data_IF_819939755156
#
_entry.id   IF_819939755156
#
_cell.length_a   1.000
_cell.length_b   1.000
_cell.length_c   1.000
_cell.angle_alpha   90.00
_cell.angle_beta   90.00
_cell.angle_gamma   90.00
#
_symmetry.space_group_name_H-M   'P 1'
#
loop_
_entity.id
_entity.type
_entity.pdbx_description
1 polymer ?
#
# COMPACT_ATOMS: atom_id res chain seq x y z
N UNK A 1 -11.89 6.62 10.72
CA UNK A 1 -11.58 6.98 9.27
C UNK A 1 -11.58 8.57 9.10
N UNK A 2 -12.28 9.42 9.72
CA UNK A 2 -12.18 10.50 8.92
C UNK A 2 -11.13 11.35 9.68
N UNK A 3 -10.88 10.94 10.71
CA UNK A 3 -9.64 11.50 11.56
C UNK A 3 -8.87 10.62 11.24
N UNK A 4 -8.31 9.47 10.44
CA UNK A 4 -7.26 9.00 9.92
C UNK A 4 -6.69 9.25 8.35
N UNK A 5 -7.87 10.44 7.89
CA UNK A 5 -7.61 11.07 6.54
C UNK A 5 -7.24 12.19 6.92
N UNK A 6 -6.91 12.71 7.74
CA UNK A 6 -6.76 14.06 8.18
C UNK A 6 -5.45 14.11 9.03
N UNK A 7 -5.05 13.04 9.55
CA UNK A 7 -3.91 12.72 10.17
C UNK A 7 -3.07 12.35 8.20
N UNK A 8 -3.61 11.76 7.90
CA UNK A 8 -2.66 11.29 6.35
C UNK A 8 -2.54 13.39 5.67
N UNK A 9 -3.39 13.84 5.69
CA UNK A 9 -3.25 14.93 5.71
C UNK A 9 -2.07 15.92 6.30
N UNK A 10 -2.30 15.83 7.39
CA UNK A 10 -1.30 16.72 8.16
C UNK A 10 0.00 16.07 7.69
N UNK A 11 0.50 14.91 7.49
CA UNK A 11 1.38 13.90 7.66
C UNK A 11 2.09 14.60 5.50
N UNK A 12 1.23 14.78 5.13
CA UNK A 12 1.43 15.40 3.56
C UNK A 12 2.08 17.14 3.76
N UNK A 13 0.96 17.70 4.59
CA UNK A 13 1.26 19.15 4.51
C UNK A 13 2.95 19.52 5.62
N UNK A 14 3.01 18.45 6.41
CA UNK A 14 4.32 18.38 7.56
C UNK A 14 5.27 18.03 5.97
N UNK A 15 5.48 16.91 5.30
CA UNK A 15 6.15 16.95 4.16
C UNK A 15 6.77 18.22 3.55
N UNK A 16 5.55 18.93 3.10
CA UNK A 16 5.71 20.17 2.40
C UNK A 16 6.40 21.70 3.37
N UNK A 17 5.99 21.52 4.76
CA UNK A 17 6.40 22.82 5.03
C UNK A 17 7.81 22.53 5.56
N UNK A 18 8.44 20.66 5.69
CA UNK A 18 9.68 20.83 5.83
C UNK A 18 10.61 20.36 4.34
N UNK A 19 9.93 21.38 3.77
CA UNK A 19 10.84 21.27 2.01
C UNK A 19 12.24 21.77 1.74
N UNK A 20 13.09 22.24 2.61
CA UNK A 20 14.52 22.00 2.69
C UNK A 20 14.82 20.98 2.47
N UNK A 21 14.37 20.11 3.36
CA UNK A 21 15.26 18.67 3.83
C UNK A 21 14.22 17.42 2.66
N UNK A 22 13.03 17.71 2.72
CA UNK A 22 12.27 16.87 1.87
C UNK A 22 12.25 16.56 0.30
N UNK A 23 12.98 18.02 -0.33
CA UNK A 23 12.44 18.77 -1.65
C UNK A 23 10.89 18.76 -1.88
N UNK A 24 9.77 19.13 -1.14
CA UNK A 24 8.63 19.02 -0.99
C UNK A 24 8.11 18.78 -2.10
N UNK A 25 7.52 19.48 -3.35
CA UNK A 25 6.48 18.73 -4.41
C UNK A 25 7.72 18.77 -5.57
N UNK A 26 8.83 18.93 -5.53
CA UNK A 26 9.88 18.70 -6.26
C UNK A 26 10.40 16.72 -6.31
N UNK A 27 10.54 16.40 -4.81
CA UNK A 27 10.57 14.71 -4.32
C UNK A 27 12.13 14.73 -4.84
N UNK A 28 12.69 13.33 -4.59
CA UNK A 28 13.29 12.73 -4.76
C UNK A 28 13.33 12.19 -6.15
N UNK A 29 14.65 12.45 -6.81
CA UNK A 29 15.06 11.68 -8.37
C UNK A 29 16.02 10.71 -7.81
N UNK A 30 15.98 9.36 -7.66
CA UNK A 30 16.99 8.54 -7.58
C UNK A 30 17.73 8.03 -8.95
N UNK A 31 18.87 8.46 -8.90
CA UNK A 31 19.87 8.17 -10.07
C UNK A 31 19.91 6.57 -10.31
N UNK A 32 20.32 7.00 -11.80
CA UNK A 32 19.84 4.94 -12.75
C UNK A 32 20.92 4.61 -12.40
N UNK A 33 22.27 4.61 -11.60
CA UNK A 33 23.44 4.33 -11.13
C UNK A 33 23.13 3.61 -9.83
N UNK A 34 22.06 4.09 -9.28
CA UNK A 34 21.94 3.82 -8.05
C UNK A 34 20.85 2.71 -7.99
N UNK A 35 20.12 2.43 -8.66
CA UNK A 35 19.34 1.37 -8.82
C UNK A 35 19.41 0.14 -9.53
N UNK A 36 20.96 -0.01 -9.97
CA UNK A 36 21.63 -1.21 -9.87
C UNK A 36 21.62 -1.79 -8.88
N UNK A 37 21.05 -3.40 -8.50
CA UNK A 37 21.44 -4.16 -7.37
C UNK A 37 21.96 -5.42 -7.36
N UNK A 38 23.46 -4.88 -7.30
CA UNK A 38 23.98 -6.80 -8.00
C UNK A 38 23.47 -6.96 -9.17
N UNK A 39 23.10 -7.99 -9.40
CA UNK A 39 22.84 -8.59 -10.97
C UNK A 39 21.71 -8.07 -11.79
N UNK A 40 20.56 -7.29 -10.76
CA UNK A 40 19.60 -6.85 -10.88
C UNK A 40 19.48 -5.86 -11.19
N UNK A 41 19.16 -5.10 -12.84
CA UNK A 41 19.05 -3.93 -13.68
C UNK A 41 17.72 -3.37 -13.70
N UNK A 42 17.29 -2.87 -12.26
CA UNK A 42 16.12 -1.90 -12.48
C UNK A 42 16.04 -1.23 -13.39
N UNK A 43 16.70 -0.61 -14.12
CA UNK A 43 16.28 -0.01 -15.00
C UNK A 43 16.00 -0.02 -16.25
N UNK A 44 15.83 -1.43 -16.40
CA UNK A 44 15.62 -2.29 -17.70
C UNK A 44 13.84 -2.23 -17.05
N UNK A 45 12.73 -2.50 -18.66
CA UNK A 45 11.57 -2.90 -17.94
C UNK A 45 11.38 -4.56 -18.00
N UNK A 46 12.05 -5.10 -17.85
CA UNK A 46 12.24 -6.60 -17.69
C UNK A 46 12.51 -6.59 -16.08
N UNK A 47 13.90 -6.02 -15.77
CA UNK A 47 14.08 -6.06 -14.49
C UNK A 47 12.88 -5.67 -13.09
N UNK A 48 12.58 -4.42 -13.69
CA UNK A 48 11.26 -3.71 -13.15
C UNK A 48 10.30 -5.08 -12.84
N UNK A 49 9.93 -5.60 -13.95
CA UNK A 49 8.83 -6.44 -13.71
C UNK A 49 8.77 -7.21 -13.14
N UNK A 50 10.04 -8.10 -12.83
CA UNK A 50 10.46 -9.40 -11.76
C UNK A 50 10.62 -8.81 -10.29
N UNK A 51 11.24 -7.49 -10.57
CA UNK A 51 11.67 -7.15 -9.39
C UNK A 51 10.57 -7.04 -8.65
N UNK A 52 9.20 -6.27 -9.09
CA UNK A 52 7.88 -5.74 -8.67
C UNK A 52 7.15 -7.51 -8.53
N UNK A 53 7.55 -8.82 -9.01
CA UNK A 53 6.72 -9.55 -8.85
C UNK A 53 7.22 -10.32 -7.98
N UNK A 54 8.56 -10.22 -7.29
CA UNK A 54 9.03 -10.70 -6.22
C UNK A 54 8.49 -10.21 -5.37
N UNK A 55 8.45 -8.83 -5.24
CA UNK A 55 8.22 -8.65 -3.83
C UNK A 55 7.07 -8.24 -3.78
N UNK A 56 5.67 -8.25 -5.18
CA UNK A 56 4.24 -8.88 -4.73
C UNK A 56 4.08 -9.83 -4.37
N UNK A 57 4.93 -11.29 -4.64
CA UNK A 57 4.92 -12.75 -4.05
C UNK A 57 5.25 -12.74 -2.74
N UNK A 58 5.85 -11.85 -2.03
CA UNK A 58 6.57 -12.63 -0.89
C UNK A 58 5.23 -11.29 -0.24
N UNK A 59 5.03 -10.40 -0.44
CA UNK A 59 4.05 -9.45 0.62
C UNK A 59 3.05 -10.38 0.57
N UNK A 60 2.45 -10.99 -0.81
CA UNK A 60 1.21 -11.95 -0.25
C UNK A 60 1.67 -13.17 0.43
N UNK A 61 2.58 -14.01 0.11
CA UNK A 61 2.79 -14.91 0.95
C UNK A 61 2.71 -14.45 2.56
N UNK A 62 3.91 -13.58 3.06
CA UNK A 62 3.79 -13.26 4.33
C UNK A 62 2.15 -12.80 4.94
N UNK A 63 0.95 -12.06 3.81
CA UNK A 63 0.06 -11.62 4.44
C UNK A 63 -0.76 -12.95 4.33
N UNK A 64 -0.82 -13.78 3.53
CA UNK A 64 -1.53 -15.13 3.94
C UNK A 64 -1.10 -15.93 5.24
N UNK A 65 0.37 -15.90 5.09
CA UNK A 65 0.34 -16.84 6.18
C UNK A 65 0.02 -15.85 7.90
N UNK A 66 -0.06 -14.66 7.61
CA UNK A 66 -0.41 -13.97 8.78
C UNK A 66 -1.88 -13.89 9.02
N UNK A 67 -3.22 -14.17 8.19
CA UNK A 67 -4.23 -14.14 8.18
C UNK A 67 -4.60 -15.73 8.32
N UNK A 68 -3.81 -16.65 8.21
CA UNK A 68 -3.77 -18.04 8.72
C UNK A 68 -3.30 -18.09 10.37
N UNK A 69 -2.65 -17.68 10.35
CA UNK A 69 -2.10 -17.57 11.88
C UNK A 69 -3.05 -17.27 13.27
N UNK A 70 -2.67 -18.02 14.47
CA UNK A 70 -3.25 -17.24 15.47
C UNK A 70 -3.63 -15.62 15.68
N UNK A 71 -3.15 -15.34 15.49
CA UNK A 71 -3.24 -13.99 15.19
C UNK A 71 -4.24 -13.19 14.70
N UNK A 72 -4.15 -13.78 12.88
CA UNK A 72 -4.81 -13.33 12.30
C UNK A 72 -6.36 -14.29 13.12
N UNK A 73 -6.64 -14.98 13.71
CA UNK A 73 -8.13 -15.66 13.64
C UNK A 73 -8.16 -15.13 14.89
N UNK A 74 -7.38 -14.25 15.66
CA UNK A 74 -8.22 -13.31 16.50
C UNK A 74 -8.07 -12.16 16.45
N UNK A 75 -7.72 -11.30 15.27
CA UNK A 75 -8.45 -10.23 14.56
C UNK A 75 -9.84 -10.63 13.88
N UNK A 76 -9.99 -12.04 13.42
CA UNK A 76 -10.98 -12.12 12.85
C UNK A 76 -12.26 -11.67 13.84
N UNK A 77 -11.73 -12.91 14.66
CA UNK A 77 -12.75 -12.87 16.10
C UNK A 77 -13.18 -11.40 16.54
N UNK A 78 -12.17 -10.63 16.52
CA UNK A 78 -12.72 -8.96 17.04
C UNK A 78 -13.46 -8.19 16.16
N UNK A 79 -12.77 -8.67 14.81
CA UNK A 79 -13.71 -8.18 14.01
C UNK A 79 -15.18 -8.23 13.80
N UNK A 80 -15.79 -9.84 14.33
CA UNK A 80 -17.05 -10.53 14.74
C UNK A 80 -17.60 -9.40 16.16
N UNK A 81 -17.17 -9.81 17.12
CA UNK A 81 -17.42 -8.92 18.17
C UNK A 81 -16.33 -9.07 19.51
N UNK A 82 -16.23 -7.58 19.70
CA UNK A 82 -15.51 -7.31 20.34
C UNK A 82 -15.33 -7.41 21.84
N UNK A 83 -16.34 -7.37 22.02
CA UNK A 83 -17.25 -7.59 23.67
C UNK A 83 -16.41 -9.33 24.37
N UNK A 84 -17.20 -9.93 23.14
CA UNK A 84 -17.05 -11.36 23.22
C UNK A 84 -15.27 -11.93 22.80
N UNK A 85 -14.50 -11.10 22.04
CA UNK A 85 -13.17 -11.49 21.92
C UNK A 85 -12.62 -10.36 23.60
N UNK A 86 -12.77 -9.48 24.02
CA UNK A 86 -12.56 -9.41 25.30
C UNK A 86 -12.67 -9.98 26.74
N UNK A 87 -13.80 -10.82 26.31
CA UNK A 87 -14.60 -11.94 27.42
C UNK A 87 -13.37 -13.11 27.86
N UNK A 88 -13.13 -13.36 25.77
CA UNK A 88 -12.33 -15.00 26.48
C UNK A 88 -10.94 -14.53 26.56
N UNK A 89 -10.66 -13.29 26.87
CA UNK A 89 -9.18 -13.04 27.61
C UNK A 89 -8.46 -12.59 26.49
N UNK A 90 -8.47 -12.34 24.92
CA UNK A 90 -8.04 -11.21 24.47
C UNK A 90 -7.91 -9.86 24.64
N UNK A 91 -6.60 -9.41 24.36
CA UNK A 91 -5.96 -8.15 24.46
C UNK A 91 -6.66 -7.28 23.26
N UNK A 92 -7.86 -7.37 23.00
CA UNK A 92 -7.80 -6.05 22.04
C UNK A 92 -7.20 -4.88 21.38
N UNK A 93 -6.80 -4.18 22.47
CA UNK A 93 -6.19 -2.96 21.83
C UNK A 93 -4.83 -3.06 21.93
N UNK A 94 -4.12 -4.00 21.68
CA UNK A 94 -2.65 -4.51 21.96
C UNK A 94 -3.01 -5.24 20.37
N UNK A 95 -3.49 -6.29 20.15
CA UNK A 95 -3.84 -6.90 18.62
C UNK A 95 -4.08 -5.68 17.85
N UNK A 96 -4.82 -4.75 18.19
CA UNK A 96 -5.18 -3.67 17.04
C UNK A 96 -4.07 -3.10 16.57
N UNK A 97 -3.41 -2.93 17.63
CA UNK A 97 -1.66 -2.21 17.53
C UNK A 97 -1.17 -2.69 16.81
N UNK A 98 -1.30 -3.99 17.27
CA UNK A 98 -0.06 -4.90 16.30
C UNK A 98 -0.61 -5.19 14.79
N UNK A 99 -1.60 -5.13 14.17
CA UNK A 99 -2.11 -5.01 12.97
C UNK A 99 -1.87 -3.54 12.57
N UNK A 100 -2.36 -2.48 13.39
CA UNK A 100 -2.04 -1.28 12.18
C UNK A 100 -0.33 -1.22 12.32
N UNK A 101 0.84 -1.82 13.22
CA UNK A 101 2.24 -1.82 12.98
C UNK A 101 2.42 -2.55 11.49
N UNK A 102 2.01 -3.95 11.50
CA UNK A 102 2.50 -4.57 10.35
C UNK A 102 1.41 -4.38 8.94
N UNK A 103 0.43 -3.89 9.18
CA UNK A 103 0.20 -2.99 7.97
C UNK A 103 0.66 -1.49 7.42
N UNK A 104 1.45 -1.13 8.74
CA UNK A 104 2.43 0.31 8.30
C UNK A 104 3.48 -0.31 7.65
N UNK A 105 4.41 -1.41 8.45
CA UNK A 105 5.60 -1.90 7.55
C UNK A 105 5.26 -2.51 6.20
N UNK A 106 4.00 -2.88 6.09
CA UNK A 106 3.61 -3.47 4.43
C UNK A 106 3.98 -2.63 3.36
N UNK A 107 3.21 -1.59 3.79
CA UNK A 107 2.91 -0.41 3.45
C UNK A 107 4.02 0.61 3.13
N UNK A 108 4.68 0.64 3.99
CA UNK A 108 6.45 1.59 3.94
C UNK A 108 7.45 0.65 3.19
N UNK A 109 6.88 -0.48 3.19
CA UNK A 109 8.15 -1.13 2.26
C UNK A 109 7.54 -1.37 0.67
N UNK A 110 5.98 -1.21 0.66
CA UNK A 110 5.69 -1.32 -0.54
C UNK A 110 5.95 0.53 -1.64
N UNK A 111 6.45 1.13 -0.91
CA UNK A 111 6.42 2.75 -0.81
C UNK A 111 7.66 2.46 -1.32
N UNK A 112 8.85 2.22 -0.20
CA UNK A 112 10.03 2.12 -0.77
C UNK A 112 10.46 1.36 -1.90
N UNK A 113 9.74 0.33 -2.38
CA UNK A 113 9.83 -0.50 -3.45
C UNK A 113 9.53 0.62 -4.76
N UNK A 114 8.15 1.44 -4.81
CA UNK A 114 7.97 2.09 -5.78
C UNK A 114 8.92 3.03 -6.30
N UNK A 115 9.26 3.64 -4.94
CA UNK A 115 10.44 4.71 -5.10
C UNK A 115 11.74 4.50 -6.07
N UNK A 116 12.24 3.04 -5.73
CA UNK A 116 12.98 2.63 -6.25
C UNK A 116 13.00 1.96 -7.77
N UNK A 117 11.77 1.38 -7.63
CA UNK A 117 11.41 0.95 -9.26
C UNK A 117 10.80 2.34 -10.30
N UNK A 118 10.31 3.00 -9.62
CA UNK A 118 10.44 4.26 -10.74
C UNK A 118 11.29 5.56 -10.89
N UNK A 119 11.98 5.25 -9.66
CA UNK A 119 13.30 6.31 -9.29
C UNK A 119 13.14 7.44 -9.15
N UNK A 120 11.52 7.90 -8.54
CA UNK A 120 10.79 9.09 -7.76
C UNK A 120 10.20 8.89 -6.66
N UNK A 121 10.56 9.56 -5.30
CA UNK A 121 9.55 9.81 -4.70
C UNK A 121 9.52 11.29 -4.04
N UNK A 122 8.39 11.34 -3.87
CA UNK A 122 7.51 12.95 -3.83
C UNK A 122 6.56 13.16 -2.98
N UNK A 123 6.30 14.00 -2.48
CA UNK A 123 5.22 14.44 -1.47
C UNK A 123 3.78 14.18 -2.22
N UNK A 124 3.58 14.06 -3.69
CA UNK A 124 2.24 13.79 -4.13
C UNK A 124 1.76 12.72 -3.58
N UNK A 125 2.56 11.87 -3.46
CA UNK A 125 2.62 10.18 -2.39
C UNK A 125 1.91 10.26 -1.18
N UNK A 126 2.01 11.16 -0.64
CA UNK A 126 1.60 11.58 0.64
C UNK A 126 0.17 12.19 0.69
N UNK A 127 -0.15 12.20 -0.89
CA UNK A 127 -2.19 12.75 -0.85
C UNK A 127 -3.02 11.82 0.29
N UNK A 128 -4.21 12.40 0.14
CA UNK A 128 -4.97 11.71 0.28
C UNK A 128 -5.65 10.86 -0.92
N UNK A 129 -5.76 11.09 -1.64
CA UNK A 129 -6.19 10.70 -3.32
C UNK A 129 -5.59 9.34 -3.24
N UNK A 130 -4.43 9.40 -3.03
CA UNK A 130 -3.50 7.85 -3.13
C UNK A 130 -3.46 7.09 -1.64
N UNK A 131 -4.22 7.58 -1.15
CA UNK A 131 -5.06 6.29 0.56
C UNK A 131 -6.66 6.03 -0.04
N UNK A 132 -7.38 6.85 -0.89
CA UNK A 132 -8.52 6.49 -0.80
C UNK A 132 -8.50 5.34 -2.37
N UNK A 133 -8.38 5.73 -3.15
CA UNK A 133 -7.78 4.85 -4.50
C UNK A 133 -7.46 2.82 -3.78
N UNK A 134 -6.25 3.13 -3.25
CA UNK A 134 -6.18 1.77 -2.95
C UNK A 134 -7.34 0.89 -1.79
N UNK A 135 -8.36 1.69 -0.98
CA UNK A 135 -9.14 1.33 -0.41
C UNK A 135 -10.22 0.88 -1.13
N UNK A 136 -10.50 1.66 -2.28
CA UNK A 136 -11.77 1.62 -3.46
C UNK A 136 -11.35 0.44 -3.85
N UNK A 137 -10.11 0.30 -4.08
CA UNK A 137 -9.90 -1.64 -4.94
C UNK A 137 -10.09 -2.67 -4.70
N UNK A 138 -9.64 -2.28 -2.77
CA UNK A 138 -10.16 -3.39 -2.02
C UNK A 138 -11.12 -3.63 -1.48
N UNK A 139 -12.12 -2.37 -1.14
CA UNK A 139 -13.53 -2.65 -1.49
C UNK A 139 -14.31 -3.36 -2.26
N UNK A 140 -14.19 -2.85 -3.46
CA UNK A 140 -14.79 -3.35 -4.74
C UNK A 140 -13.87 -4.78 -4.91
N UNK A 141 -12.72 -5.38 -4.56
CA UNK A 141 -12.52 -6.69 -4.54
C UNK A 141 -12.84 -7.96 -3.74
N UNK A 142 -13.71 -7.14 -2.16
CA UNK A 142 -14.10 -7.62 -1.22
C UNK A 142 -13.02 -7.76 0.04
N UNK A 143 -13.53 -6.88 0.80
CA UNK A 143 -12.23 -6.89 1.81
C UNK A 143 -12.18 -8.38 2.90
N UNK A 144 -13.03 -9.32 2.85
CA UNK A 144 -12.76 -10.09 3.43
C UNK A 144 -12.74 -11.64 3.11
N UNK A 145 -11.58 -11.56 1.90
CA UNK A 145 -11.05 -12.30 1.15
C UNK A 145 -9.05 -12.12 0.64
N UNK A 146 -8.62 -12.70 1.08
CA UNK A 146 -6.87 -12.17 0.87
C UNK A 146 -7.13 -11.92 -0.40
N UNK A 147 -7.32 -12.34 -1.63
CA UNK A 147 -7.32 -12.47 -2.47
C UNK A 147 -8.14 -11.33 -3.32
N UNK A 148 -9.17 -10.62 -2.67
CA UNK A 148 -9.63 -9.98 -2.78
C UNK A 148 -9.30 -8.25 -3.20
N UNK A 149 -8.28 -8.38 -2.45
CA UNK A 149 -7.66 -6.91 -3.04
C UNK A 149 -7.19 -6.78 -4.68
N UNK A 150 -6.59 -7.94 -5.17
CA UNK A 150 -5.70 -8.99 -6.43
C UNK A 150 -6.53 -8.35 -6.87
N UNK A 151 -7.88 -9.00 -7.30
CA UNK A 151 -8.95 -8.94 -7.95
C UNK A 151 -9.65 -7.22 -8.54
N UNK A 152 -9.39 -7.06 -7.04
CA UNK A 152 -10.28 -5.32 -7.33
C UNK A 152 -9.30 -4.44 -8.18
N UNK A 153 -8.02 -4.58 -7.57
CA UNK A 153 -6.88 -3.75 -8.48
C UNK A 153 -6.62 -4.04 -10.14
N UNK A 154 -6.87 -5.12 -10.26
CA UNK A 154 -7.08 -5.75 -11.81
C UNK A 154 -8.13 -5.34 -12.51
N UNK A 155 -9.27 -5.84 -11.97
CA UNK A 155 -10.56 -4.96 -12.51
C UNK A 155 -10.46 -3.07 -12.55
N UNK A 156 -10.20 -2.55 -11.52
CA UNK A 156 -10.06 -1.00 -11.48
C UNK A 156 -8.69 -0.57 -12.85
N UNK A 157 -7.49 -1.71 -12.40
CA UNK A 157 -6.52 -1.07 -13.98
C UNK A 157 -7.28 -1.37 -15.02
N UNK A 158 -7.98 -1.84 -15.62
CA UNK A 158 -8.67 -2.42 -16.43
C UNK A 158 -9.93 -1.38 -17.05
N UNK A 159 -10.42 -1.11 -16.59
CA UNK A 159 -11.27 -0.25 -16.21
C UNK A 159 -11.03 1.33 -16.49
N UNK A 160 -9.95 1.63 -15.84
CA UNK A 160 -9.42 3.11 -15.92
C UNK A 160 -8.77 2.99 -17.39
N UNK A 161 -7.94 1.82 -17.90
CA UNK A 161 -7.52 1.99 -19.28
C UNK A 161 -8.14 1.55 -20.33
N UNK A 162 -9.62 1.14 -20.14
CA UNK A 162 -10.67 1.46 -20.51
C UNK A 162 -11.11 2.51 -21.03
N UNK A 163 -11.42 3.25 -19.92
CA UNK A 163 -11.77 4.53 -20.21
C UNK A 163 -10.86 5.31 -20.13
N UNK A 164 -10.43 5.38 -20.23
CA UNK A 164 -9.02 6.38 -20.81
C UNK A 164 -8.53 6.58 -22.56
N UNK A 165 -8.88 4.88 -22.71
CA UNK A 165 -8.82 5.16 -24.12
C UNK A 165 -10.32 5.58 -25.05
N UNK A 166 -11.14 5.11 -24.32
CA UNK A 166 -12.71 5.90 -25.29
C UNK A 166 -12.59 7.56 -24.80
N UNK A 167 -11.93 8.22 -23.64
CA UNK A 167 -12.02 9.35 -23.81
C UNK A 167 -10.84 10.54 -24.44
N UNK A 168 -10.00 9.32 -24.92
CA UNK A 168 -8.45 10.06 -26.08
C UNK A 168 -9.33 9.90 -27.11
N UNK A 169 -10.30 8.89 -27.59
CA UNK A 169 -10.77 8.68 -28.99
C UNK A 169 -12.04 10.08 -29.42
N UNK A 170 -12.65 10.82 -28.31
CA UNK A 170 -13.06 11.91 -28.43
C UNK A 170 -12.57 13.05 -28.29
N UNK A 171 -11.34 13.03 -28.01
CA UNK A 171 -10.74 14.39 -28.15
C UNK A 171 -10.14 14.43 -29.73
#
# INVERSE_FOLDING_TARGET
MIVTLMFAQAGYLTILYFGDYTRGDEGFVIQQADRVIGSLDLTSPMGRYYAALVLFSICFFITAYIVRSGFGLALIAIRENEERATMLGYDVMRLKLQAIIVSGVMSGAAGAAYALLFGYAGATFATVQYSIFPLLWVLLGGAGVTIGPLIGTIFMFYLIDYSSSITSAYM
#
